data_IF_520892918897
#
_entry.id   IF_520892918897
#
_cell.length_a   1.000
_cell.length_b   1.000
_cell.length_c   1.000
_cell.angle_alpha   90.00
_cell.angle_beta   90.00
_cell.angle_gamma   90.00
#
_symmetry.space_group_name_H-M   'P 1'
#
loop_
_entity.id
_entity.type
_entity.pdbx_description
1 polymer ?
#
# COMPACT_ATOMS: atom_id res chain seq x y z
N UNK A 1 -22.40 -8.11 -7.68
CA UNK A 1 -21.41 -7.78 -7.70
C UNK A 1 -19.86 -8.09 -6.64
N UNK A 2 -19.13 -8.41 -7.57
CA UNK A 2 -18.22 -9.10 -7.16
C UNK A 2 -17.80 -9.00 -5.63
N UNK A 3 -17.78 -8.86 -4.68
CA UNK A 3 -17.50 -8.99 -3.22
C UNK A 3 -15.77 -9.27 -2.87
N UNK A 4 -15.08 -8.51 -3.62
CA UNK A 4 -13.56 -8.56 -3.47
C UNK A 4 -13.64 -7.98 -1.79
N UNK A 5 -13.32 -9.55 -0.97
CA UNK A 5 -13.29 -9.21 0.36
C UNK A 5 -12.83 -8.28 1.20
N UNK A 6 -11.61 -7.88 0.77
CA UNK A 6 -10.43 -6.77 1.49
C UNK A 6 -10.46 -5.20 0.80
N UNK A 7 -11.53 -4.62 1.08
CA UNK A 7 -12.02 -2.95 0.62
C UNK A 7 -10.93 -2.24 1.53
N UNK A 8 -9.61 -1.66 1.52
CA UNK A 8 -9.67 -0.90 2.84
C UNK A 8 -10.30 0.43 2.71
N UNK A 9 -10.96 0.55 4.21
CA UNK A 9 -11.38 2.19 4.16
C UNK A 9 -11.06 3.30 3.28
N UNK A 10 -11.67 4.14 2.94
CA UNK A 10 -10.74 5.42 2.25
C UNK A 10 -10.77 6.47 3.54
N UNK A 11 -11.16 6.29 4.78
CA UNK A 11 -11.18 7.43 5.78
C UNK A 11 -10.18 6.61 6.77
N UNK A 12 -9.41 7.14 7.52
CA UNK A 12 -8.46 6.40 8.26
C UNK A 12 -8.97 7.04 9.78
N UNK A 13 -9.04 8.55 9.73
CA UNK A 13 -9.73 8.79 10.78
C UNK A 13 -10.61 10.57 10.82
N UNK A 14 -11.35 10.43 11.51
CA UNK A 14 -11.58 11.92 11.62
C UNK A 14 -11.29 13.16 12.63
N UNK A 15 -10.97 13.85 12.53
CA UNK A 15 -10.43 14.71 13.14
C UNK A 15 -10.82 16.48 12.94
N UNK A 16 -10.50 17.31 13.41
CA UNK A 16 -10.61 18.96 12.92
C UNK A 16 -9.25 19.70 12.41
N UNK A 17 -10.28 20.49 11.55
CA UNK A 17 -8.98 21.51 11.00
C UNK A 17 -9.87 23.32 11.92
N UNK A 18 -8.50 23.44 12.42
CA UNK A 18 -8.40 24.68 13.91
C UNK A 18 -7.62 25.76 12.80
N UNK A 19 -8.74 26.82 13.29
CA UNK A 19 -8.07 28.27 12.96
C UNK A 19 -7.12 29.36 13.74
N UNK A 20 -6.38 30.03 13.62
CA UNK A 20 -5.83 30.92 14.60
C UNK A 20 -6.48 31.26 15.60
N UNK A 21 -7.88 31.76 15.65
CA UNK A 21 -8.78 31.56 16.42
C UNK A 21 -9.51 30.59 17.35
N UNK A 22 -8.93 29.22 16.90
CA UNK A 22 -9.54 28.11 17.65
C UNK A 22 -10.92 27.52 17.08
N UNK A 23 -11.15 28.07 15.68
CA UNK A 23 -12.45 27.82 15.33
C UNK A 23 -12.42 25.95 14.71
N UNK A 24 -12.83 25.41 14.96
CA UNK A 24 -13.17 23.69 14.83
C UNK A 24 -13.88 23.51 13.80
N UNK A 25 -13.87 22.80 12.46
CA UNK A 25 -14.41 21.98 11.66
C UNK A 25 -14.35 20.43 11.31
N UNK A 26 -15.21 19.88 11.03
CA UNK A 26 -14.79 18.29 10.98
C UNK A 26 -14.34 18.17 9.70
N UNK A 27 -13.20 17.30 9.85
CA UNK A 27 -12.02 17.13 8.62
C UNK A 27 -11.66 15.25 8.58
N UNK A 28 -12.03 14.85 7.50
CA UNK A 28 -11.72 13.74 7.36
C UNK A 28 -10.58 13.08 6.38
N UNK A 29 -9.71 12.36 7.51
CA UNK A 29 -8.15 12.24 7.16
C UNK A 29 -8.32 10.93 6.23
N UNK A 30 -7.88 11.31 4.47
CA UNK A 30 -7.95 9.80 4.23
C UNK A 30 -6.93 9.09 3.72
N UNK A 31 -7.09 7.83 3.70
CA UNK A 31 -5.90 6.62 3.39
C UNK A 31 -5.32 7.28 2.09
N UNK A 32 -3.77 7.39 1.45
CA UNK A 32 -3.56 7.35 -0.20
C UNK A 32 -3.61 5.81 -0.42
N UNK A 33 -4.38 5.53 -0.89
CA UNK A 33 -4.83 4.17 -1.55
C UNK A 33 -4.47 4.41 -2.86
N UNK A 34 -3.61 3.36 -3.55
CA UNK A 34 -3.16 2.99 -4.89
C UNK A 34 -3.52 1.81 -5.33
N UNK A 35 -4.20 1.61 -6.71
CA UNK A 35 -4.77 0.48 -7.03
C UNK A 35 -3.62 -0.35 -7.76
N UNK A 36 -3.32 -1.70 -7.19
CA UNK A 36 -1.59 -2.43 -7.57
C UNK A 36 -2.32 -3.76 -7.37
N UNK A 37 -1.49 -4.47 -8.97
CA UNK A 37 -1.85 -6.19 -8.94
C UNK A 37 -1.05 -6.58 -7.77
N UNK A 38 -1.27 -7.68 -7.09
CA UNK A 38 -0.47 -8.10 -6.39
C UNK A 38 -0.61 -9.67 -6.59
N UNK A 39 -0.08 -10.84 -6.38
CA UNK A 39 0.30 -12.30 -6.43
C UNK A 39 -0.38 -12.36 -4.65
N UNK A 40 -1.80 -12.69 -4.32
CA UNK A 40 -2.21 -13.59 -3.15
C UNK A 40 -2.39 -15.10 -3.50
N UNK A 41 -2.06 -16.17 -2.92
CA UNK A 41 -2.66 -17.22 -2.97
C UNK A 41 -2.09 -17.59 -4.59
N UNK A 42 -1.53 -17.48 -5.07
CA UNK A 42 -0.81 -17.89 -6.53
C UNK A 42 -1.65 -17.01 -7.62
N UNK A 43 -2.60 -16.33 -6.93
CA UNK A 43 -3.58 -15.52 -7.59
C UNK A 43 -3.29 -13.68 -7.76
N UNK A 44 -3.45 -13.56 -9.10
CA UNK A 44 -2.81 -12.45 -9.51
C UNK A 44 -4.13 -11.27 -9.06
N UNK A 45 -4.52 -10.85 -8.51
CA UNK A 45 -5.38 -9.79 -7.88
C UNK A 45 -5.68 -8.20 -7.41
N UNK A 46 -6.44 -7.79 -8.21
CA UNK A 46 -6.20 -6.24 -8.04
C UNK A 46 -7.03 -6.14 -6.76
N UNK A 47 -6.47 -4.72 -6.23
CA UNK A 47 -6.44 -4.62 -4.53
C UNK A 47 -6.19 -2.90 -4.74
N UNK A 48 -7.26 -2.37 -3.43
CA UNK A 48 -6.39 -0.46 -3.07
C UNK A 48 -6.19 -0.97 -2.10
N UNK A 49 -4.22 -0.30 -1.98
CA UNK A 49 -3.42 -0.52 -1.06
C UNK A 49 -2.80 0.70 -0.52
N UNK A 50 -2.83 1.11 1.00
CA UNK A 50 -2.33 2.35 1.40
C UNK A 50 -1.18 2.03 0.98
N UNK A 51 -0.40 3.33 0.58
CA UNK A 51 1.12 3.73 0.12
C UNK A 51 2.34 2.93 1.57
N UNK A 52 1.51 2.98 2.55
CA UNK A 52 2.96 2.64 3.63
C UNK A 52 2.67 0.90 3.72
N UNK A 53 1.83 0.50 3.56
CA UNK A 53 1.35 -0.93 3.54
C UNK A 53 2.27 -1.40 1.43
N UNK A 54 2.24 -0.38 0.88
CA UNK A 54 3.10 -1.02 -0.49
C UNK A 54 3.82 -0.81 -0.28
N UNK A 55 4.63 0.03 0.32
CA UNK A 55 6.08 0.06 0.75
C UNK A 55 6.74 -1.03 1.52
N UNK A 56 6.18 -1.39 2.57
CA UNK A 56 6.43 -2.63 3.22
C UNK A 56 6.30 -3.84 2.26
N UNK A 57 5.08 -3.89 1.23
CA UNK A 57 5.10 -5.15 0.59
C UNK A 57 6.39 -5.65 -0.57
N UNK A 58 6.08 -4.08 -1.19
CA UNK A 58 7.71 -4.19 -2.25
C UNK A 58 9.43 -4.89 -1.35
N UNK A 59 9.64 -4.17 -0.10
CA UNK A 59 10.64 -4.67 0.95
C UNK A 59 10.32 -5.86 1.03
N UNK A 60 9.32 -6.78 1.13
CA UNK A 60 9.10 -8.15 1.18
C UNK A 60 9.42 -9.18 -0.08
N UNK A 61 9.45 -8.37 -1.26
CA UNK A 61 9.61 -8.99 -2.71
C UNK A 61 8.29 -9.77 -2.72
N UNK A 62 6.59 -9.51 -2.33
CA UNK A 62 5.57 -9.67 -2.72
C UNK A 62 5.34 -9.48 -3.70
N UNK A 63 5.75 -8.07 -4.37
CA UNK A 63 5.09 -7.17 -5.51
C UNK A 63 5.68 -7.67 -6.43
N UNK A 64 5.02 -7.54 -7.71
CA UNK A 64 5.21 -8.04 -9.36
C UNK A 64 6.59 -7.28 -9.79
N UNK A 65 6.99 -6.31 -9.60
CA UNK A 65 7.96 -5.59 -10.28
C UNK A 65 9.33 -5.25 -9.30
N UNK A 66 9.46 -5.65 -8.08
CA UNK A 66 10.23 -5.93 -7.22
C UNK A 66 11.15 -7.12 -7.08
N UNK A 67 11.99 -7.50 -7.97
CA UNK A 67 12.92 -8.52 -8.14
C UNK A 67 14.39 -8.11 -6.53
N UNK A 68 13.81 -8.94 -5.69
CA UNK A 68 15.27 -8.54 -4.76
C UNK A 68 16.37 -9.23 -5.29
N UNK A 69 17.69 -8.38 -5.94
CA UNK A 69 18.82 -8.33 -5.99
C UNK A 69 19.22 -9.49 -5.60
N UNK A 70 19.13 -10.83 -6.37
CA UNK A 70 19.91 -11.84 -6.18
C UNK A 70 21.04 -11.85 -6.41
N UNK A 71 21.80 -11.87 -5.26
CA UNK A 71 23.33 -11.67 -5.56
C UNK A 71 23.76 -12.36 -6.64
N UNK A 72 24.63 -11.91 -7.42
CA UNK A 72 25.59 -12.57 -8.59
C UNK A 72 26.18 -13.92 -8.16
N UNK A 73 25.99 -14.46 -8.29
CA UNK A 73 27.19 -15.70 -8.27
C UNK A 73 28.26 -15.18 -8.85
N UNK A 74 29.24 -14.79 -8.19
CA UNK A 74 30.64 -14.80 -8.15
C UNK A 74 31.09 -15.67 -8.99
N UNK A 75 31.22 -15.37 -10.45
CA UNK A 75 31.96 -15.92 -11.63
C UNK A 75 33.27 -15.35 -10.91
N UNK A 76 34.16 -16.30 -10.12
CA UNK A 76 35.57 -16.72 -10.07
C UNK A 76 35.62 -18.11 -9.80
N UNK A 77 36.00 -18.12 -11.31
CA UNK A 77 36.45 -19.97 -11.17
C UNK A 77 37.33 -19.23 -12.60
N UNK A 78 38.52 -18.84 -12.45
CA UNK A 78 39.76 -18.78 -13.16
C UNK A 78 40.87 -18.04 -12.54
#
# INVERSE_FOLDING_TARGET
>A
MASFSFRFPSVAHIGNNVSHAKNRTKRPFRYNLHTVTMVVDGKKQRMKVPTKMLRMLKSTGMTTHHQPKTEKPSSDNR
#
